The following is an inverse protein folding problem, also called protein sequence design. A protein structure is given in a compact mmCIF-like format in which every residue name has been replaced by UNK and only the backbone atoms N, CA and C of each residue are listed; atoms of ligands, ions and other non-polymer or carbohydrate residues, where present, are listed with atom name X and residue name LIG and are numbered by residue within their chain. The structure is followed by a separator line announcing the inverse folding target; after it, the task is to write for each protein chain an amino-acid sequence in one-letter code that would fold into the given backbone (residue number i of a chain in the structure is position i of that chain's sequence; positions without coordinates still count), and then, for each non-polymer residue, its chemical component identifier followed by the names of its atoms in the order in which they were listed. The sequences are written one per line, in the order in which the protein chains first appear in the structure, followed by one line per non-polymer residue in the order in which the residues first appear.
data_IF_535938864188
#
_entry.id   IF_535938864188
#
_cell.length_a   1.000
_cell.length_b   1.000
_cell.length_c   1.000
_cell.angle_alpha   90.00
_cell.angle_beta   90.00
_cell.angle_gamma   90.00
#
_symmetry.space_group_name_H-M   'P 1'
#
loop_
_entity.id
_entity.type
_entity.pdbx_description
1 polymer ?
#
# COMPACT_ATOMS: atom_id res chain seq x y z
N UNK A 1 -50.16 -38.90 25.44
CA UNK A 1 -50.00 -37.67 25.88
C UNK A 1 -48.39 -37.21 25.59
N UNK A 2 -47.66 -36.94 24.91
CA UNK A 2 -46.29 -36.54 24.61
C UNK A 2 -45.55 -35.68 23.67
N UNK A 3 -46.29 -34.66 22.55
CA UNK A 3 -46.62 -34.51 21.59
C UNK A 3 -45.50 -33.00 21.79
N UNK A 4 -46.19 -32.18 22.89
CA UNK A 4 -46.11 -31.21 22.90
C UNK A 4 -44.49 -31.10 23.45
N UNK A 5 -44.17 -31.29 24.33
CA UNK A 5 -42.49 -31.37 24.82
C UNK A 5 -41.15 -31.12 23.94
N UNK A 6 -41.59 -32.00 22.38
CA UNK A 6 -40.84 -32.20 21.45
C UNK A 6 -40.69 -31.01 20.79
N UNK A 7 -41.94 -30.41 20.30
CA UNK A 7 -41.87 -29.40 19.12
C UNK A 7 -41.44 -27.72 20.02
N UNK A 8 -41.36 -27.70 21.65
CA UNK A 8 -41.02 -27.26 22.65
C UNK A 8 -39.28 -27.21 22.37
N UNK A 9 -38.55 -27.90 22.28
CA UNK A 9 -37.10 -28.41 22.48
C UNK A 9 -36.92 -27.87 20.71
N UNK A 10 -37.80 -27.84 19.74
CA UNK A 10 -36.89 -27.41 17.99
C UNK A 10 -36.84 -25.93 18.53
N UNK A 11 -38.07 -25.51 18.79
CA UNK A 11 -38.15 -23.89 19.25
C UNK A 11 -36.97 -23.51 19.77
N UNK A 12 -37.08 -24.07 21.08
CA UNK A 12 -35.45 -23.65 21.65
C UNK A 12 -33.71 -23.70 20.82
N UNK A 13 -33.86 -24.93 20.97
CA UNK A 13 -32.57 -25.01 19.92
C UNK A 13 -32.65 -23.81 18.37
N UNK A 14 -33.99 -24.26 17.87
CA UNK A 14 -34.10 -22.36 17.18
C UNK A 14 -33.65 -21.06 17.56
N UNK A 15 -34.19 -20.76 18.13
CA UNK A 15 -34.29 -20.03 19.03
C UNK A 15 -32.60 -19.47 19.62
N UNK A 16 -32.45 -19.97 20.26
CA UNK A 16 -30.52 -19.99 20.77
C UNK A 16 -29.80 -20.20 19.51
N UNK A 17 -29.95 -21.35 18.53
CA UNK A 17 -28.95 -20.81 16.98
C UNK A 17 -29.39 -19.55 16.64
N UNK A 18 -30.32 -18.85 16.41
CA UNK A 18 -30.92 -17.87 16.11
C UNK A 18 -29.59 -16.82 16.90
N UNK A 19 -30.10 -17.06 17.98
CA UNK A 19 -29.46 -15.93 19.28
C UNK A 19 -27.95 -15.87 18.67
N UNK A 20 -27.07 -16.82 18.78
CA UNK A 20 -25.47 -17.10 18.48
C UNK A 20 -25.49 -17.03 17.59
N UNK A 21 -26.25 -16.52 16.15
CA UNK A 21 -26.17 -16.31 14.61
C UNK A 21 -25.89 -14.85 14.59
N UNK A 22 -26.60 -14.23 15.58
CA UNK A 22 -27.18 -12.99 16.24
C UNK A 22 -25.86 -12.61 16.39
N UNK A 23 -25.08 -12.66 17.42
CA UNK A 23 -23.74 -11.98 18.03
C UNK A 23 -22.53 -12.64 16.96
N UNK A 24 -22.43 -13.45 16.59
CA UNK A 24 -21.75 -13.76 15.22
C UNK A 24 -21.39 -12.53 14.28
N UNK A 25 -22.43 -12.23 13.93
CA UNK A 25 -22.96 -11.35 13.19
C UNK A 25 -22.59 -9.74 13.44
N UNK A 26 -22.98 -9.50 14.75
CA UNK A 26 -22.52 -8.47 15.40
C UNK A 26 -20.54 -8.10 15.81
N UNK A 27 -20.83 -9.20 16.24
CA UNK A 27 -19.05 -9.53 16.28
C UNK A 27 -18.39 -9.02 14.86
N UNK A 28 -18.91 -9.98 13.65
CA UNK A 28 -18.63 -9.77 12.22
C UNK A 28 -18.25 -8.37 11.90
N UNK A 29 -19.45 -7.78 12.06
CA UNK A 29 -19.84 -6.25 11.54
C UNK A 29 -18.95 -5.27 12.03
N UNK A 30 -18.91 -5.41 14.05
CA UNK A 30 -17.55 -4.80 14.44
C UNK A 30 -16.60 -4.97 14.07
N UNK A 31 -15.73 -6.22 13.56
CA UNK A 31 -14.49 -6.54 13.15
C UNK A 31 -14.60 -5.78 11.70
N UNK A 32 -15.83 -5.73 10.95
CA UNK A 32 -15.77 -5.30 9.67
C UNK A 32 -16.00 -4.00 9.25
N UNK A 33 -16.15 -3.59 10.54
CA UNK A 33 -16.64 -2.07 10.20
C UNK A 33 -15.11 -1.52 10.18
N UNK A 34 -15.03 -0.29 8.63
CA UNK A 34 -14.49 0.43 8.27
C UNK A 34 -14.09 1.23 9.53
N UNK A 35 -12.11 1.30 9.90
CA UNK A 35 -12.18 1.98 10.86
C UNK A 35 -11.75 3.58 10.00
N UNK A 36 -13.05 4.51 10.57
CA UNK A 36 -12.92 5.70 9.38
C UNK A 36 -11.62 6.33 9.49
N UNK A 37 -10.86 6.08 8.38
CA UNK A 37 -9.64 7.26 7.88
C UNK A 37 -9.99 8.43 7.97
N UNK A 38 -10.22 8.95 8.78
CA UNK A 38 -10.23 10.64 8.90
C UNK A 38 -8.24 10.86 8.15
N UNK A 39 -8.75 11.58 7.05
CA UNK A 39 -7.68 12.00 6.45
C UNK A 39 -7.50 13.00 7.24
N UNK A 40 -6.13 13.74 7.55
CA UNK A 40 -5.93 14.46 8.37
C UNK A 40 -4.91 15.28 7.28
N UNK A 41 -4.84 14.75 6.08
CA UNK A 41 -4.25 14.51 5.05
C UNK A 41 -4.36 15.64 4.14
N UNK A 42 -6.07 15.54 4.26
CA UNK A 42 -6.46 16.40 3.09
C UNK A 42 -7.31 17.51 3.61
N UNK A 43 -6.86 17.90 4.56
CA UNK A 43 -7.69 19.64 5.06
C UNK A 43 -6.01 20.04 4.26
N UNK A 44 -6.53 20.74 2.71
CA UNK A 44 -5.63 21.80 2.09
C UNK A 44 -5.55 22.79 2.46
N UNK A 45 -4.52 22.85 3.72
CA UNK A 45 -4.02 24.32 4.12
C UNK A 45 -3.38 25.28 3.22
N UNK A 46 -3.99 25.59 1.75
CA UNK A 46 -3.78 25.97 0.48
C UNK A 46 -4.30 27.44 1.34
N UNK A 47 -4.81 27.82 2.46
CA UNK A 47 -5.36 29.27 2.83
C UNK A 47 -4.27 30.04 3.10
N UNK A 48 -3.03 29.83 2.42
CA UNK A 48 -1.79 31.34 1.97
C UNK A 48 -2.05 31.40 1.23
N UNK A 49 -2.86 32.33 0.37
CA UNK A 49 -2.86 33.43 -0.78
C UNK A 49 -1.86 33.62 -1.34
N UNK A 50 -0.94 33.01 -2.18
CA UNK A 50 0.35 33.20 -2.94
C UNK A 50 -0.53 34.11 -4.06
N UNK A 51 -0.32 35.11 -3.80
CA UNK A 51 -0.53 36.52 -4.66
C UNK A 51 0.61 36.14 -6.16
N UNK A 52 -0.02 35.39 -6.59
CA UNK A 52 0.63 35.40 -8.30
C UNK A 52 0.19 36.11 -9.16
N UNK A 53 1.01 37.71 -8.80
CA UNK A 53 0.94 38.30 -9.98
C UNK A 53 2.23 38.05 -10.72
N UNK A 54 1.82 37.78 -12.30
CA UNK A 54 2.50 37.65 -13.27
C UNK A 54 3.45 38.61 -13.55
N UNK A 55 4.93 38.80 -13.71
CA UNK A 55 5.97 39.70 -14.51
C UNK A 55 5.07 40.30 -15.12
N UNK A 56 5.16 41.51 -15.72
CA UNK A 56 4.25 42.42 -16.59
C UNK A 56 5.51 42.10 -17.61
N UNK A 57 4.67 42.05 -19.16
CA UNK A 57 5.35 41.64 -20.01
C UNK A 57 6.48 42.86 -20.89
N UNK A 58 6.91 43.71 -19.88
CA UNK A 58 7.98 44.66 -19.91
C UNK A 58 9.49 44.59 -19.64
N UNK A 59 9.82 43.11 -18.93
CA UNK A 59 11.31 43.03 -18.45
C UNK A 59 12.19 43.10 -19.73
N UNK A 60 12.68 43.80 -20.09
CA UNK A 60 13.48 43.61 -21.04
C UNK A 60 14.48 42.22 -21.10
N UNK A 61 14.09 41.22 -21.82
CA UNK A 61 15.40 40.07 -21.95
C UNK A 61 16.89 40.13 -22.11
N UNK A 62 18.01 40.42 -21.26
CA UNK A 62 19.31 40.70 -21.97
C UNK A 62 19.55 38.97 -22.13
N UNK A 63 19.50 38.50 -23.86
CA UNK A 63 19.87 37.51 -24.24
C UNK A 63 21.50 37.50 -23.75
N UNK A 64 22.24 37.52 -23.07
CA UNK A 64 23.58 37.14 -22.62
C UNK A 64 24.13 35.96 -23.61
N UNK A 65 24.78 35.33 -24.14
CA UNK A 65 25.41 34.10 -24.16
C UNK A 65 25.96 33.95 -23.24
N UNK A 66 25.22 32.13 -22.63
CA UNK A 66 26.00 31.71 -21.50
C UNK A 66 27.39 31.30 -22.21
N UNK A 67 28.16 31.67 -21.26
CA UNK A 67 29.77 31.18 -21.75
C UNK A 67 29.65 29.29 -20.32
N UNK A 68 29.52 28.79 -21.64
CA UNK A 68 29.18 27.43 -21.12
C UNK A 68 30.74 26.66 -21.07
N UNK A 69 31.24 26.64 -19.83
CA UNK A 69 32.65 25.59 -20.03
C UNK A 69 32.51 24.49 -19.89
N UNK A 70 32.37 23.45 -20.39
CA UNK A 70 31.96 22.12 -20.78
C UNK A 70 33.49 21.60 -20.41
N UNK A 71 33.33 20.83 -19.09
CA UNK A 71 34.05 20.13 -19.20
C UNK A 71 34.31 18.69 -19.66
N UNK A 72 34.89 18.33 -20.76
CA UNK A 72 34.75 16.83 -21.29
C UNK A 72 35.26 15.92 -20.51
N UNK A 73 34.00 15.28 -20.02
CA UNK A 73 34.63 14.25 -18.73
C UNK A 73 34.54 12.90 -19.93
N UNK A 74 36.10 11.56 -19.38
CA UNK A 74 36.20 10.98 -20.14
C UNK A 74 35.45 9.77 -20.67
N UNK A 75 35.13 9.49 -21.58
CA UNK A 75 34.36 8.44 -21.93
C UNK A 75 34.85 7.21 -21.16
N UNK A 76 34.23 6.49 -19.69
CA UNK A 76 34.46 5.00 -19.64
C UNK A 76 33.82 4.11 -20.24
N UNK A 77 34.30 3.21 -21.46
CA UNK A 77 33.26 2.05 -21.59
C UNK A 77 33.67 1.30 -20.62
N UNK A 78 31.86 1.41 -19.82
CA UNK A 78 31.74 0.13 -18.93
C UNK A 78 31.16 -0.96 -19.82
N UNK A 79 31.61 -2.31 -19.44
CA UNK A 79 31.48 -3.22 -20.27
C UNK A 79 29.87 -3.55 -20.64
N UNK A 80 29.47 -3.60 -21.61
CA UNK A 80 28.13 -3.61 -21.89
C UNK A 80 27.52 -4.00 -20.43
N UNK A 81 26.07 -3.58 -20.12
CA UNK A 81 25.92 -4.59 -19.25
C UNK A 81 25.04 -6.05 -20.17
N UNK A 82 25.64 -6.98 -19.46
CA UNK A 82 25.03 -8.40 -19.95
C UNK A 82 23.67 -8.39 -19.81
N UNK A 83 23.11 -8.26 -21.19
CA UNK A 83 21.63 -8.23 -21.51
C UNK A 83 20.99 -9.06 -20.59
N UNK A 84 20.02 -8.71 -19.41
CA UNK A 84 19.40 -9.00 -18.33
C UNK A 84 19.10 -10.99 -19.17
N UNK A 85 19.08 -11.87 -18.80
CA UNK A 85 18.90 -13.20 -19.24
C UNK A 85 18.01 -13.03 -18.36
N UNK A 86 16.81 -13.70 -18.64
CA UNK A 86 15.83 -14.32 -17.72
C UNK A 86 16.35 -16.04 -17.03
N UNK A 87 17.14 -15.95 -16.49
CA UNK A 87 17.80 -17.29 -16.02
C UNK A 87 16.68 -17.89 -15.52
N UNK A 88 15.76 -18.69 -16.28
CA UNK A 88 15.02 -19.90 -16.06
C UNK A 88 16.45 -20.83 -15.16
N UNK A 89 16.28 -20.83 -14.03
CA UNK A 89 16.34 -22.15 -13.52
C UNK A 89 17.10 -21.94 -11.78
N UNK A 90 16.50 -22.62 -10.98
CA UNK A 90 17.20 -22.35 -9.41
C UNK A 90 16.49 -21.25 -8.50
N UNK A 91 15.45 -21.36 -8.13
CA UNK A 91 14.94 -21.43 -6.28
C UNK A 91 15.29 -20.25 -5.84
N UNK A 92 15.18 -18.93 -6.44
CA UNK A 92 15.24 -17.83 -5.57
C UNK A 92 13.51 -17.24 -5.64
N UNK A 93 12.94 -17.04 -4.85
CA UNK A 93 11.91 -16.05 -4.68
C UNK A 93 12.39 -14.82 -4.39
N UNK A 94 13.21 -14.33 -5.19
CA UNK A 94 13.72 -12.78 -5.02
C UNK A 94 12.96 -11.89 -5.61
N UNK A 95 11.81 -11.31 -5.14
CA UNK A 95 11.30 -9.72 -5.71
C UNK A 95 12.15 -8.96 -5.64
N UNK A 96 12.37 -8.39 -6.89
CA UNK A 96 12.61 -7.08 -6.63
C UNK A 96 11.85 -5.94 -6.29
N UNK A 97 12.97 -5.24 -5.79
CA UNK A 97 12.65 -3.90 -4.65
C UNK A 97 11.27 -3.21 -5.33
N UNK A 98 11.84 -2.96 -6.38
CA UNK A 98 11.18 -1.67 -7.61
C UNK A 98 9.67 -2.35 -7.77
N UNK A 99 9.58 -3.85 -7.63
CA UNK A 99 8.40 -4.53 -8.00
C UNK A 99 6.99 -4.66 -7.13
N UNK A 100 7.55 -3.96 -5.46
CA UNK A 100 6.98 -4.00 -4.52
C UNK A 100 6.33 -2.50 -3.54
N UNK A 101 5.00 -2.59 -3.95
CA UNK A 101 4.71 -1.49 -3.52
C UNK A 101 3.91 -1.33 -1.96
N UNK A 102 4.33 -0.85 -1.30
CA UNK A 102 3.52 -0.79 0.32
C UNK A 102 2.44 -0.13 0.69
N UNK A 103 1.50 -0.36 1.27
CA UNK A 103 0.24 0.08 1.50
C UNK A 103 -0.56 0.59 2.40
N UNK A 104 -0.30 -0.26 3.20
CA UNK A 104 -0.86 -0.32 4.88
C UNK A 104 0.16 -1.38 5.57
N UNK A 105 0.15 -0.40 6.59
CA UNK A 105 1.14 -1.75 7.89
C UNK A 105 -0.15 -2.28 8.80
N UNK A 106 -0.69 -3.73 8.85
CA UNK A 106 -1.15 -4.16 9.41
C UNK A 106 -1.32 -4.80 10.59
N UNK A 107 0.18 -4.64 11.44
CA UNK A 107 0.16 -4.71 12.53
C UNK A 107 1.92 -4.84 13.10
N UNK A 108 1.89 -5.30 14.28
CA UNK A 108 3.24 -5.56 14.39
C UNK A 108 3.63 -6.82 15.32
N UNK A 109 4.89 -7.75 15.48
CA UNK A 109 4.92 -8.93 15.84
C UNK A 109 6.78 -8.96 16.43
N UNK A 110 6.73 -10.00 16.82
CA UNK A 110 8.53 -9.92 17.74
C UNK A 110 8.80 -9.63 16.73
N UNK A 111 9.06 -10.05 15.87
CA UNK A 111 9.93 -9.78 14.70
C UNK A 111 10.12 -8.77 13.97
N UNK A 112 8.94 -7.62 14.04
CA UNK A 112 9.17 -6.21 13.17
C UNK A 112 7.70 -6.09 12.72
N UNK A 113 7.39 -5.23 11.94
CA UNK A 113 6.46 -4.58 11.46
C UNK A 113 5.72 -5.79 10.16
N UNK A 114 4.36 -5.78 10.09
CA UNK A 114 3.62 -6.44 8.82
C UNK A 114 2.99 -5.50 8.02
N UNK A 115 3.00 -5.38 6.70
CA UNK A 115 2.52 -4.39 6.11
C UNK A 115 1.66 -5.86 4.96
N UNK A 116 0.51 -4.36 4.83
CA UNK A 116 -0.09 -5.43 3.22
C UNK A 116 0.65 -4.63 2.16
N UNK A 117 1.25 -5.36 0.83
CA UNK A 117 1.83 -4.90 0.02
C UNK A 117 1.23 -5.47 -1.58
N UNK A 118 1.71 -4.93 -2.38
CA UNK A 118 1.62 -5.59 -3.79
C UNK A 118 2.80 -5.68 -4.35
N UNK A 119 3.26 -7.05 -5.34
CA UNK A 119 3.78 -7.02 -6.14
C UNK A 119 3.44 -6.73 -7.40
N UNK A 120 3.92 -6.03 -8.56
CA UNK A 120 3.83 -6.16 -9.98
C UNK A 120 4.65 -7.21 -10.49
N UNK A 121 3.85 -8.05 -11.44
CA UNK A 121 5.07 -8.97 -12.44
C UNK A 121 4.19 -8.48 -13.65
N UNK A 122 4.82 -7.36 -14.51
CA UNK A 122 4.72 -7.32 -16.03
C UNK A 122 3.04 -6.43 -15.92
N UNK A 123 2.16 -7.31 -16.89
CA UNK A 123 0.95 -6.78 -16.35
C UNK A 123 -0.09 -7.16 -14.96
N UNK A 124 0.15 -7.61 -14.54
CA UNK A 124 -0.18 -8.55 -12.95
C UNK A 124 0.00 -7.75 -11.78
N UNK A 125 -0.81 -7.75 -11.26
CA UNK A 125 -0.54 -7.23 -9.80
C UNK A 125 -1.02 -8.56 -8.70
N UNK A 126 -0.27 -8.33 -7.59
CA UNK A 126 -0.96 -9.22 -6.88
C UNK A 126 -0.66 -8.96 -5.20
N UNK A 127 -1.35 -8.92 -4.23
CA UNK A 127 -1.44 -8.60 -2.82
C UNK A 127 -0.61 -9.42 -2.37
N UNK A 128 -0.19 -8.85 -1.41
CA UNK A 128 1.09 -9.52 -0.45
C UNK A 128 1.30 -9.43 0.47
N UNK A 129 1.44 -9.86 1.82
CA UNK A 129 1.77 -9.72 3.28
C UNK A 129 3.49 -9.15 3.42
N UNK A 130 3.94 -8.51 3.22
CA UNK A 130 4.98 -8.09 4.01
C UNK A 130 5.55 -8.21 5.27
N UNK A 131 6.68 -8.98 5.86
CA UNK A 131 7.40 -9.23 7.33
C UNK A 131 8.40 -8.16 7.20
N UNK A 132 8.84 -7.16 7.41
CA UNK A 132 9.52 -5.95 7.86
C UNK A 132 10.27 -6.91 9.19
N UNK A 133 11.58 -6.49 8.83
CA UNK A 133 12.42 -7.15 10.35
C UNK A 133 12.90 -5.73 10.68
N UNK A 134 12.53 -5.92 12.62
CA UNK A 134 13.54 -4.59 12.76
C UNK A 134 15.30 -4.84 12.38
N UNK A 135 16.00 -3.49 12.08
CA UNK A 135 16.93 -3.33 11.83
C UNK A 135 18.30 -3.93 12.69
N UNK A 136 17.57 -4.24 13.98
CA UNK A 136 18.59 -4.43 15.20
C UNK A 136 18.64 -6.22 15.31
N UNK A 137 17.86 -6.87 14.16
CA UNK A 137 17.77 -8.00 14.75
C UNK A 137 19.52 -9.12 14.79
#
# INVERSE_FOLDING_TARGET
EAPAAEVSSFVILSVCSLLVLIVLIANCVSCCKDPEIDFKEFEDNFDDEIDFTPPAEDTPSVQSPAEVFTLSVPNISLPAPSQLQPSVEGLKSQVARHSLNYIQEIGNGWFGKVLLGEIYTGTSVARVIVKELKASA
#
